data_IF_517744735978
#
_entry.id   IF_517744735978
#
_cell.length_a   1.000
_cell.length_b   1.000
_cell.length_c   1.000
_cell.angle_alpha   90.00
_cell.angle_beta   90.00
_cell.angle_gamma   90.00
#
_symmetry.space_group_name_H-M   'P 1'
#
loop_
_entity.id
_entity.type
_entity.pdbx_description
1 polymer ?
#
# COMPACT_ATOMS: atom_id res chain seq x y z
N UNK A 1 -20.50 6.72 -18.54
CA UNK A 1 -20.97 8.06 -18.98
C UNK A 1 -20.38 9.17 -19.52
N UNK A 2 -20.02 8.81 -20.91
CA UNK A 2 -19.49 9.70 -21.84
C UNK A 2 -20.25 9.26 -23.11
N UNK A 3 -21.18 8.71 -23.65
CA UNK A 3 -21.97 8.47 -24.46
C UNK A 3 -23.51 9.14 -24.22
N UNK A 4 -24.03 9.85 -23.26
CA UNK A 4 -25.05 10.59 -23.06
C UNK A 4 -25.42 12.04 -22.61
N UNK A 5 -23.99 12.56 -22.93
CA UNK A 5 -23.92 14.28 -22.57
C UNK A 5 -24.10 14.51 -23.84
N UNK A 6 -24.45 14.04 -25.03
CA UNK A 6 -24.47 14.62 -26.31
C UNK A 6 -25.72 14.75 -27.01
N UNK A 7 -27.12 14.25 -26.28
CA UNK A 7 -28.35 14.09 -26.67
C UNK A 7 -29.66 14.82 -25.52
N UNK A 8 -30.25 15.13 -25.68
CA UNK A 8 -31.39 15.44 -24.57
C UNK A 8 -31.56 16.00 -23.37
N UNK A 9 -31.22 17.73 -22.77
CA UNK A 9 -32.68 18.43 -21.90
C UNK A 9 -33.91 17.75 -22.03
N UNK A 10 -34.25 17.43 -21.39
CA UNK A 10 -35.67 17.27 -21.12
C UNK A 10 -36.33 15.56 -20.67
N UNK A 11 -36.98 15.83 -19.10
CA UNK A 11 -38.06 14.97 -18.65
C UNK A 11 -37.41 14.54 -17.83
N UNK A 12 -38.23 15.14 -16.53
CA UNK A 12 -38.81 14.04 -15.12
C UNK A 12 -38.81 12.74 -15.01
N UNK A 13 -38.72 12.40 -13.70
CA UNK A 13 -39.60 11.29 -13.02
C UNK A 13 -38.93 9.96 -12.71
N UNK A 14 -38.63 9.49 -11.69
CA UNK A 14 -38.24 8.34 -10.89
C UNK A 14 -37.67 7.30 -11.41
N UNK A 15 -36.59 7.00 -11.08
CA UNK A 15 -36.01 5.13 -10.85
C UNK A 15 -34.91 5.01 -10.23
N UNK A 16 -35.29 4.24 -9.48
CA UNK A 16 -35.17 2.76 -8.69
C UNK A 16 -34.07 2.40 -8.37
N UNK A 17 -33.40 2.10 -7.20
CA UNK A 17 -32.82 0.74 -6.54
C UNK A 17 -32.45 -0.21 -6.58
N UNK A 18 -32.08 0.20 -8.24
CA UNK A 18 -31.40 -1.03 -8.85
C UNK A 18 -29.55 -0.88 -9.12
N UNK A 19 -28.96 0.25 -8.94
CA UNK A 19 -27.79 0.48 -8.83
C UNK A 19 -26.66 -0.19 -7.62
N UNK A 20 -27.49 -0.62 -6.46
CA UNK A 20 -26.26 -1.43 -5.54
C UNK A 20 -25.92 -2.60 -5.97
N UNK A 21 -26.17 -3.56 -6.93
CA UNK A 21 -25.73 -4.48 -7.18
C UNK A 21 -25.11 -4.53 -8.33
N UNK A 22 -24.75 -3.57 -9.13
CA UNK A 22 -23.75 -3.44 -9.98
C UNK A 22 -22.05 -2.73 -9.57
N UNK A 23 -22.15 -1.89 -8.23
CA UNK A 23 -21.16 -1.21 -7.59
C UNK A 23 -19.95 -2.43 -7.83
N UNK A 24 -20.17 -3.60 -7.25
CA UNK A 24 -19.93 -4.64 -6.67
C UNK A 24 -18.57 -5.04 -7.41
N UNK A 25 -19.36 -5.60 -9.17
CA UNK A 25 -18.07 -6.18 -9.93
C UNK A 25 -17.80 -5.50 -10.87
N UNK A 26 -17.12 -4.29 -10.70
CA UNK A 26 -16.19 -3.48 -11.62
C UNK A 26 -15.31 -2.46 -11.04
N UNK A 27 -13.90 -2.92 -10.68
CA UNK A 27 -13.11 -2.26 -10.01
C UNK A 27 -12.30 -0.86 -10.79
N UNK A 28 -12.48 -0.61 -12.36
CA UNK A 28 -12.10 0.09 -12.91
C UNK A 28 -13.70 1.31 -12.72
N UNK A 29 -14.69 1.00 -12.26
CA UNK A 29 -15.57 1.93 -12.34
C UNK A 29 -14.99 2.95 -11.08
N UNK A 30 -15.04 2.13 -9.79
CA UNK A 30 -14.65 2.83 -8.67
C UNK A 30 -13.54 3.79 -9.02
N UNK A 31 -12.30 3.83 -9.49
CA UNK A 31 -11.19 4.79 -9.83
C UNK A 31 -11.92 6.18 -10.99
N UNK A 32 -12.48 5.84 -11.42
CA UNK A 32 -13.54 6.70 -12.48
C UNK A 32 -14.00 7.12 -11.50
N UNK A 33 -14.71 6.29 -10.90
CA UNK A 33 -15.98 7.38 -9.88
C UNK A 33 -15.47 8.04 -8.94
N UNK A 34 -14.22 7.66 -8.66
CA UNK A 34 -13.17 8.72 -7.41
C UNK A 34 -12.46 9.76 -8.10
N UNK A 35 -11.61 9.44 -9.08
CA UNK A 35 -11.25 11.12 -9.68
C UNK A 35 -11.97 11.54 -10.39
N UNK A 36 -13.32 11.00 -11.08
CA UNK A 36 -14.11 12.55 -11.42
C UNK A 36 -14.84 13.17 -10.55
N UNK A 37 -15.03 12.25 -9.14
CA UNK A 37 -15.52 12.95 -8.06
C UNK A 37 -14.84 14.13 -7.41
N UNK A 38 -13.68 13.86 -7.64
CA UNK A 38 -12.06 14.78 -7.24
C UNK A 38 -12.33 16.03 -8.36
N UNK A 39 -11.97 15.67 -10.00
CA UNK A 39 -12.37 16.16 -11.05
C UNK A 39 -13.32 17.39 -11.18
N UNK A 40 -14.93 16.46 -10.30
CA UNK A 40 -15.78 17.89 -10.97
C UNK A 40 -15.98 18.66 -9.87
N UNK A 41 -15.57 18.41 -8.64
CA UNK A 41 -15.11 19.68 -7.80
C UNK A 41 -14.22 20.64 -8.20
N UNK A 42 -12.91 20.30 -9.02
CA UNK A 42 -11.99 21.23 -10.04
C UNK A 42 -12.86 22.25 -10.53
N UNK A 43 -13.43 21.38 -11.89
CA UNK A 43 -14.40 22.03 -12.74
C UNK A 43 -15.49 22.87 -12.29
N UNK A 44 -16.32 22.67 -11.14
CA UNK A 44 -16.78 23.51 -10.55
C UNK A 44 -16.28 24.94 -9.77
N UNK A 45 -14.65 24.65 -9.33
CA UNK A 45 -14.12 25.27 -8.44
C UNK A 45 -13.51 26.72 -9.43
N UNK A 46 -13.26 26.42 -10.92
CA UNK A 46 -12.93 27.53 -12.08
C UNK A 46 -14.04 28.64 -12.69
N UNK A 47 -15.09 28.40 -12.12
CA UNK A 47 -16.11 29.19 -12.77
C UNK A 47 -16.57 30.20 -11.52
N UNK A 48 -17.17 31.09 -11.40
CA UNK A 48 -17.12 32.37 -10.62
C UNK A 48 -18.60 32.07 -10.77
N UNK A 49 -19.41 32.08 -8.98
CA UNK A 49 -20.73 32.26 -8.89
C UNK A 49 -20.60 31.72 -7.45
N UNK A 50 -20.95 32.96 -6.56
CA UNK A 50 -21.53 32.96 -5.46
C UNK A 50 -21.81 32.14 -4.31
N UNK A 51 -21.28 32.46 -2.72
CA UNK A 51 -21.46 32.11 -1.27
C UNK A 51 -22.79 31.61 -1.27
N UNK A 52 -22.74 30.54 -1.41
CA UNK A 52 -23.77 29.48 -0.05
C UNK A 52 -23.04 28.32 0.53
N UNK A 53 -23.87 28.34 1.49
CA UNK A 53 -23.15 27.66 2.82
C UNK A 53 -22.83 26.35 2.65
N UNK A 54 -21.89 25.77 3.02
CA UNK A 54 -21.59 24.29 2.88
C UNK A 54 -22.45 23.49 4.01
N UNK A 55 -22.68 22.86 3.65
CA UNK A 55 -23.85 22.05 5.01
C UNK A 55 -24.09 20.60 3.93
N UNK A 56 -23.28 19.59 4.87
CA UNK A 56 -23.82 18.45 4.92
C UNK A 56 -23.45 17.47 3.77
N UNK A 57 -21.97 17.22 3.28
CA UNK A 57 -21.83 15.87 3.40
C UNK A 57 -21.70 14.74 4.65
N UNK A 58 -22.45 14.28 4.72
CA UNK A 58 -22.68 13.75 6.10
C UNK A 58 -21.69 12.71 5.66
N UNK A 59 -19.98 12.55 5.84
CA UNK A 59 -19.14 11.35 5.80
C UNK A 59 -19.56 11.07 7.24
N UNK A 60 -19.87 9.48 7.06
CA UNK A 60 -20.41 8.71 8.28
C UNK A 60 -18.41 8.47 8.15
N UNK A 61 -18.26 8.78 9.58
CA UNK A 61 -17.08 8.32 9.87
C UNK A 61 -16.87 6.28 9.77
N UNK A 62 -15.96 6.00 9.07
CA UNK A 62 -15.38 5.05 8.96
C UNK A 62 -14.13 4.50 7.95
N UNK A 63 -14.55 4.50 6.32
CA UNK A 63 -14.32 4.14 5.30
C UNK A 63 -13.14 5.18 4.43
N UNK A 64 -12.07 4.91 4.69
CA UNK A 64 -10.89 5.46 3.61
C UNK A 64 -11.43 5.50 2.55
N UNK A 65 -11.55 6.81 1.91
CA UNK A 65 -12.29 7.02 0.84
C UNK A 65 -10.85 6.64 -0.55
N UNK A 66 -10.04 6.66 -0.22
CA UNK A 66 -8.70 5.76 -1.24
C UNK A 66 -7.71 4.25 -0.67
N UNK A 67 -7.00 4.00 -1.29
CA UNK A 67 -6.43 2.60 -1.09
C UNK A 67 -5.95 2.35 -0.26
N UNK A 68 -5.49 0.86 0.69
CA UNK A 68 -4.82 1.27 1.54
C UNK A 68 -3.18 1.21 0.68
N UNK A 69 -1.90 1.83 1.71
CA UNK A 69 -0.59 1.94 1.02
C UNK A 69 0.05 0.51 0.60
N UNK A 70 -0.12 -0.86 0.33
CA UNK A 70 -0.09 -1.54 0.10
C UNK A 70 -0.76 -1.90 -1.70
N UNK A 71 -1.63 -1.62 -2.14
CA UNK A 71 -2.45 -0.92 -3.49
C UNK A 71 -1.03 -0.38 -3.96
N UNK A 72 -0.01 0.63 -3.61
CA UNK A 72 0.77 1.69 -4.17
C UNK A 72 1.51 0.66 -4.46
N UNK A 73 2.09 0.05 -3.21
CA UNK A 73 3.70 -1.22 -3.15
C UNK A 73 3.45 -2.34 -4.13
N UNK A 74 2.38 -3.07 -4.32
CA UNK A 74 1.92 -3.82 -5.16
C UNK A 74 2.42 -3.45 -6.49
N UNK A 75 1.50 -2.34 -6.93
CA UNK A 75 1.11 -1.72 -8.11
C UNK A 75 3.04 -1.25 -8.56
N UNK A 76 3.22 -0.59 -7.80
CA UNK A 76 5.12 -0.05 -8.00
C UNK A 76 5.85 -1.44 -7.95
N UNK A 77 6.08 -2.41 -7.69
CA UNK A 77 6.39 -3.78 -8.03
C UNK A 77 6.21 -4.30 -9.36
N UNK A 78 5.34 -3.84 -9.96
CA UNK A 78 5.53 -4.19 -11.48
C UNK A 78 6.38 -3.45 -12.43
N UNK A 79 7.28 -1.94 -12.01
CA UNK A 79 8.07 -1.40 -12.31
C UNK A 79 6.83 -0.32 -13.34
N UNK A 80 5.82 -0.33 -13.21
CA UNK A 80 5.30 0.81 -13.43
C UNK A 80 5.20 2.29 -13.58
N UNK A 81 6.36 2.83 -12.67
CA UNK A 81 6.33 3.96 -12.08
C UNK A 81 7.74 4.57 -13.06
N UNK A 82 8.62 3.56 -12.88
CA UNK A 82 9.64 3.25 -13.74
C UNK A 82 9.91 3.81 -15.16
N UNK A 83 8.81 2.76 -15.88
CA UNK A 83 8.36 2.80 -17.10
C UNK A 83 7.60 3.73 -17.34
N UNK A 84 6.60 4.39 -16.99
CA UNK A 84 6.26 5.73 -17.47
C UNK A 84 7.04 6.82 -17.05
N UNK A 85 7.84 7.16 -15.97
CA UNK A 85 8.76 8.19 -16.22
C UNK A 85 9.19 8.15 -17.29
N UNK A 86 10.06 6.90 -17.91
CA UNK A 86 10.73 7.12 -18.94
C UNK A 86 9.99 7.17 -20.48
N UNK A 87 8.71 6.80 -20.24
CA UNK A 87 7.45 7.25 -21.32
C UNK A 87 7.49 8.72 -21.73
N UNK A 88 7.73 9.86 -20.37
CA UNK A 88 7.28 11.05 -20.17
C UNK A 88 8.78 11.42 -20.65
N UNK A 89 9.58 10.89 -20.41
CA UNK A 89 11.09 11.77 -20.91
C UNK A 89 11.49 11.27 -21.73
N UNK A 90 11.10 9.89 -22.81
CA UNK A 90 11.06 9.97 -24.19
C UNK A 90 10.21 10.99 -25.23
N UNK A 91 8.79 11.10 -24.62
CA UNK A 91 7.85 12.29 -25.33
C UNK A 91 8.13 13.99 -24.99
N UNK A 92 8.66 13.96 -24.19
CA UNK A 92 8.97 15.66 -24.10
C UNK A 92 10.64 15.91 -24.30
N UNK A 93 11.62 14.68 -24.16
CA UNK A 93 13.20 15.31 -24.77
C UNK A 93 13.50 14.36 -25.86
N UNK A 94 12.98 12.82 -25.62
CA UNK A 94 13.70 11.91 -26.13
C UNK A 94 12.79 11.51 -27.96
N UNK A 95 13.58 10.98 -28.71
CA UNK A 95 13.59 10.61 -29.60
C UNK A 95 13.18 9.15 -30.34
N UNK A 96 13.11 8.52 -29.12
CA UNK A 96 12.47 6.60 -29.32
C UNK A 96 11.34 6.50 -29.56
N UNK A 97 10.46 7.38 -29.44
CA UNK A 97 8.84 6.73 -29.34
C UNK A 97 8.62 8.03 -30.07
N UNK A 98 7.41 7.55 -30.94
CA UNK A 98 6.77 8.57 -32.04
C UNK A 98 6.05 9.78 -31.37
N UNK A 99 6.03 11.07 -31.79
CA UNK A 99 4.97 11.77 -31.54
C UNK A 99 3.73 11.30 -31.46
N UNK A 100 3.06 12.14 -30.15
CA UNK A 100 1.77 11.41 -29.85
C UNK A 100 0.48 12.28 -30.87
N UNK A 101 -0.19 11.14 -31.14
CA UNK A 101 -1.13 10.92 -32.68
C UNK A 101 -2.67 12.39 -31.84
N UNK A 102 -2.55 11.84 -30.29
CA UNK A 102 -4.06 12.42 -29.71
C UNK A 102 -3.42 13.37 -29.03
N UNK A 103 -4.56 14.62 -28.90
CA UNK A 103 -4.32 15.69 -28.02
C UNK A 103 -4.24 15.17 -26.84
N UNK A 104 -5.08 14.12 -26.32
CA UNK A 104 -5.75 13.73 -25.09
C UNK A 104 -4.54 13.34 -24.35
N UNK A 105 -3.17 12.46 -25.21
CA UNK A 105 -2.14 12.19 -25.10
C UNK A 105 -1.15 13.35 -24.57
N UNK A 106 -1.02 14.63 -25.24
CA UNK A 106 -0.46 15.62 -25.09
C UNK A 106 -1.09 16.04 -23.85
N UNK A 107 -2.18 16.08 -23.45
CA UNK A 107 -2.96 16.62 -21.98
C UNK A 107 -2.64 15.53 -20.49
N UNK A 108 -2.49 14.17 -20.71
CA UNK A 108 -2.47 13.80 -19.91
C UNK A 108 -0.75 13.57 -19.86
N UNK A 109 0.51 13.63 -20.80
CA UNK A 109 1.77 13.92 -20.42
C UNK A 109 1.99 15.03 -19.46
N UNK A 110 0.92 16.43 -19.74
CA UNK A 110 1.44 17.41 -19.41
C UNK A 110 0.83 17.21 -17.78
N UNK A 111 -0.13 16.77 -17.49
CA UNK A 111 -1.24 17.11 -16.24
C UNK A 111 -0.45 15.39 -15.48
N UNK A 112 0.39 14.49 -16.39
CA UNK A 112 1.23 13.50 -14.93
C UNK A 112 2.74 14.10 -14.79
N UNK A 113 2.75 14.85 -15.35
CA UNK A 113 4.50 15.61 -15.28
C UNK A 113 3.67 16.52 -14.21
N UNK A 114 3.20 17.98 -14.27
CA UNK A 114 2.23 18.94 -13.18
C UNK A 114 1.94 18.00 -11.88
N UNK A 115 1.38 16.85 -11.95
CA UNK A 115 1.01 15.84 -10.79
C UNK A 115 2.00 15.62 -9.94
N UNK A 116 3.03 15.10 -10.50
CA UNK A 116 3.89 13.67 -10.23
C UNK A 116 5.63 14.24 -9.97
N UNK A 117 5.91 14.69 -11.04
CA UNK A 117 7.36 14.94 -11.13
C UNK A 117 7.54 16.77 -11.33
N UNK A 118 6.58 17.38 -10.92
CA UNK A 118 6.80 18.73 -11.21
C UNK A 118 7.60 19.23 -9.49
N UNK A 119 8.34 19.77 -9.59
CA UNK A 119 8.81 20.11 -8.36
C UNK A 119 8.44 21.39 -7.40
N UNK A 120 7.65 21.39 -6.37
CA UNK A 120 7.51 22.66 -5.67
C UNK A 120 5.75 23.01 -6.32
N UNK A 121 4.96 22.09 -6.41
CA UNK A 121 3.81 22.69 -6.55
C UNK A 121 3.00 22.65 -4.70
N UNK A 122 3.36 23.55 -4.35
CA UNK A 122 3.58 23.83 -2.90
C UNK A 122 2.17 23.57 -2.24
N UNK A 123 0.75 23.60 -3.19
CA UNK A 123 -1.05 23.45 -2.78
C UNK A 123 -1.03 22.45 -3.32
N UNK A 124 -0.35 21.45 -3.65
CA UNK A 124 -0.93 20.48 -4.44
C UNK A 124 -0.79 18.79 -3.25
N UNK A 125 -1.93 18.51 -2.78
CA UNK A 125 -1.93 17.07 -1.81
C UNK A 125 -1.21 16.20 -2.06
N UNK A 126 -0.71 15.81 -3.62
CA UNK A 126 0.16 15.00 -3.84
C UNK A 126 1.90 15.41 -3.16
N UNK A 127 1.82 16.81 -3.29
CA UNK A 127 3.52 17.33 -3.33
C UNK A 127 3.97 16.82 -1.66
N UNK A 128 4.82 15.65 -1.78
CA UNK A 128 5.13 15.65 -0.41
C UNK A 128 6.92 15.28 -0.69
N UNK A 129 7.44 16.28 -1.67
CA UNK A 129 8.54 16.49 -1.61
C UNK A 129 9.22 18.20 -1.01
N UNK A 130 10.10 18.31 -0.66
CA UNK A 130 10.62 19.49 0.21
C UNK A 130 11.77 19.58 0.13
N UNK A 131 12.95 20.41 0.72
CA UNK A 131 14.10 20.51 1.35
C UNK A 131 14.39 19.63 2.05
N UNK A 132 13.54 19.04 2.64
CA UNK A 132 14.20 18.10 3.55
C UNK A 132 13.46 16.88 3.22
N UNK A 133 13.20 16.70 2.00
CA UNK A 133 12.45 15.25 0.94
C UNK A 133 12.38 15.89 -0.68
N UNK A 134 13.80 15.87 -1.12
CA UNK A 134 13.96 15.94 -2.56
C UNK A 134 13.74 15.18 -3.38
N UNK A 135 13.55 13.55 -2.88
CA UNK A 135 13.25 12.77 -3.40
C UNK A 135 11.66 12.24 -3.11
N UNK A 136 10.72 11.93 -4.28
CA UNK A 136 9.38 11.59 -3.95
C UNK A 136 9.75 9.86 -3.78
N UNK A 137 10.63 8.78 -5.03
CA UNK A 137 10.80 7.77 -4.81
C UNK A 137 11.45 7.33 -3.31
N UNK A 138 12.44 8.22 -2.79
CA UNK A 138 12.75 7.65 -1.60
C UNK A 138 12.25 7.98 -0.38
N UNK A 139 11.10 9.02 -0.82
CA UNK A 139 9.24 9.57 0.05
C UNK A 139 8.66 7.92 0.26
N UNK A 140 8.84 7.42 -1.10
CA UNK A 140 7.31 6.39 -1.07
C UNK A 140 8.02 5.11 -0.72
N UNK A 141 9.13 4.58 -1.00
CA UNK A 141 10.31 3.75 -0.66
C UNK A 141 10.18 3.48 0.87
N UNK A 142 10.81 4.50 1.29
CA UNK A 142 10.80 4.87 3.03
C UNK A 142 9.27 4.80 3.66
N UNK A 143 8.22 4.97 3.05
CA UNK A 143 6.74 4.86 3.49
C UNK A 143 6.35 3.47 3.47
N UNK A 144 7.10 2.76 2.35
CA UNK A 144 6.49 0.97 2.39
C UNK A 144 7.39 0.47 3.86
N UNK A 145 8.66 0.46 3.90
CA UNK A 145 9.26 0.29 4.67
C UNK A 145 9.39 0.36 6.16
N UNK A 146 8.39 1.67 6.38
CA UNK A 146 8.45 2.00 7.52
C UNK A 146 6.53 1.07 7.77
N UNK A 147 5.97 1.01 6.88
CA UNK A 147 4.51 0.58 7.11
C UNK A 147 4.83 -0.95 7.23
N UNK A 148 5.10 -1.58 6.44
CA UNK A 148 5.48 -3.16 5.90
C UNK A 148 6.67 -3.88 6.66
N UNK A 149 7.90 -2.81 6.82
CA UNK A 149 9.24 -3.40 6.91
C UNK A 149 10.13 -4.18 5.56
N UNK A 150 9.16 -4.02 4.18
CA UNK A 150 9.57 -4.40 3.26
C UNK A 150 9.83 -3.39 1.77
N UNK A 151 10.98 -3.72 1.14
CA UNK A 151 11.74 -3.12 0.26
C UNK A 151 10.87 -3.73 -1.18
N UNK A 152 10.97 -2.54 -2.03
CA UNK A 152 10.39 -2.93 -3.66
C UNK A 152 11.78 -4.37 -4.13
N UNK A 153 11.49 -5.27 -5.00
CA UNK A 153 11.81 -6.31 -5.11
C UNK A 153 12.61 -5.95 -6.86
N UNK A 154 12.39 -4.44 -7.13
CA UNK A 154 13.46 -4.14 -8.17
C UNK A 154 14.14 -3.56 -7.67
N UNK A 155 15.53 -3.20 -8.08
CA UNK A 155 16.46 -1.77 -8.31
C UNK A 155 15.46 -0.63 -8.96
N UNK A 156 16.21 0.41 -8.50
CA UNK A 156 16.85 1.28 -9.16
C UNK A 156 17.31 1.02 -10.83
N UNK A 157 16.99 2.30 -11.60
CA UNK A 157 17.23 2.57 -13.07
C UNK A 157 18.55 1.75 -13.07
N UNK A 158 19.47 2.32 -11.93
CA UNK A 158 21.15 1.87 -12.79
C UNK A 158 21.22 0.29 -11.93
N UNK A 159 20.22 -0.23 -12.00
CA UNK A 159 20.21 -1.55 -11.63
C UNK A 159 20.53 -2.18 -9.71
N UNK A 160 21.11 -0.67 -9.15
CA UNK A 160 21.33 -0.79 -7.81
C UNK A 160 20.64 -0.37 -7.02
N UNK A 161 20.53 -0.99 -5.48
CA UNK A 161 19.26 -0.50 -4.82
C UNK A 161 19.69 1.19 -4.66
N UNK A 162 18.29 1.20 -4.79
CA UNK A 162 17.63 2.62 -4.58
C UNK A 162 18.24 2.96 -3.22
N UNK A 163 18.63 4.08 -2.93
CA UNK A 163 19.48 4.92 -2.23
C UNK A 163 18.05 5.61 -1.16
N UNK A 164 18.08 5.37 0.17
CA UNK A 164 16.56 6.11 0.99
C UNK A 164 17.49 5.49 2.36
N UNK A 165 16.88 6.51 3.12
CA UNK A 165 16.97 6.38 4.93
C UNK A 165 16.12 5.43 5.07
N UNK A 166 16.56 4.35 5.96
CA UNK A 166 15.54 3.22 6.23
C UNK A 166 15.17 3.43 7.84
N UNK A 167 14.37 3.68 8.12
CA UNK A 167 13.95 4.08 9.54
C UNK A 167 14.50 2.91 10.51
N UNK A 168 14.93 3.50 11.75
CA UNK A 168 15.58 2.66 12.90
C UNK A 168 13.53 1.68 13.18
N UNK A 169 12.65 2.06 13.15
CA UNK A 169 11.10 1.13 13.67
C UNK A 169 10.71 0.87 12.53
N UNK A 170 10.54 0.16 12.27
CA UNK A 170 9.61 -0.54 11.08
C UNK A 170 8.54 -2.57 11.51
N UNK A 171 7.47 -2.24 11.36
CA UNK A 171 6.65 -3.39 11.09
C UNK A 171 7.53 -4.68 10.36
N UNK A 172 8.45 -5.00 10.98
CA UNK A 172 9.41 -6.07 10.14
C UNK A 172 8.84 -7.64 9.89
N UNK A 173 7.68 -7.77 11.14
CA UNK A 173 6.59 -9.04 11.34
C UNK A 173 5.28 -9.11 10.53
N UNK A 174 5.42 -7.90 9.89
CA UNK A 174 4.27 -8.09 8.84
C UNK A 174 3.45 -8.85 7.75
N UNK A 175 5.56 -9.47 7.24
CA UNK A 175 4.67 -10.33 6.35
C UNK A 175 4.68 -11.34 6.70
N UNK A 176 5.64 -12.04 8.11
CA UNK A 176 5.28 -13.90 8.66
C UNK A 176 3.77 -13.48 9.43
N UNK A 177 3.32 -12.22 9.89
CA UNK A 177 2.15 -12.65 10.71
C UNK A 177 0.42 -12.63 9.08
N UNK A 178 1.05 -12.02 8.15
CA UNK A 178 -0.03 -11.51 7.50
C UNK A 178 0.23 -13.04 6.44
N UNK A 179 1.13 -14.16 6.04
CA UNK A 179 0.91 -14.88 5.80
C UNK A 179 0.19 -16.13 6.48
N UNK A 180 0.77 -15.75 7.74
CA UNK A 180 0.04 -16.80 8.68
C UNK A 180 -1.25 -16.86 8.97
N UNK A 181 -1.83 -15.45 9.09
CA UNK A 181 -2.99 -15.41 8.43
C UNK A 181 -4.32 -15.73 7.62
N UNK A 182 -3.18 -15.59 6.80
CA UNK A 182 -3.83 -16.47 5.16
C UNK A 182 -3.79 -17.69 5.09
N UNK A 183 -2.64 -18.67 5.99
CA UNK A 183 -2.82 -20.07 6.05
C UNK A 183 -4.03 -20.37 6.51
N UNK A 184 -4.04 -20.05 7.95
CA UNK A 184 -5.26 -19.87 9.05
C UNK A 184 -6.97 -19.73 8.43
N UNK A 185 -6.83 -18.59 7.51
CA UNK A 185 -7.82 -18.70 6.64
C UNK A 185 -8.08 -20.27 5.33
N UNK A 186 -7.33 -20.10 4.89
CA UNK A 186 -7.10 -21.10 4.01
C UNK A 186 -7.57 -22.39 4.13
N UNK A 187 -7.25 -23.17 5.62
CA UNK A 187 -7.20 -24.08 6.82
C UNK A 187 -9.09 -23.59 6.72
N UNK A 188 -9.66 -22.87 7.29
CA UNK A 188 -10.70 -22.44 7.76
C UNK A 188 -11.90 -22.87 5.84
N UNK A 189 -11.54 -22.51 5.14
CA UNK A 189 -11.95 -22.31 3.93
C UNK A 189 -12.11 -23.78 3.48
N UNK A 190 -11.12 -24.59 3.47
CA UNK A 190 -10.73 -25.88 2.88
C UNK A 190 -11.76 -27.11 3.96
N UNK A 191 -11.73 -26.57 5.28
CA UNK A 191 -12.94 -27.25 6.28
C UNK A 191 -13.86 -26.74 6.05
N UNK A 192 -14.26 -25.67 5.92
CA UNK A 192 -15.41 -25.06 5.96
C UNK A 192 -16.75 -25.87 5.80
N UNK A 193 -16.45 -26.77 4.71
CA UNK A 193 -17.91 -27.64 4.46
C UNK A 193 -17.51 -29.04 4.74
N UNK A 194 -16.76 -29.11 6.10
CA UNK A 194 -16.99 -30.42 6.71
C UNK A 194 -17.66 -30.96 7.77
N UNK A 195 -18.17 -31.52 7.70
CA UNK A 195 -19.45 -32.26 8.39
C UNK A 195 -19.28 -33.47 8.92
N UNK A 196 -18.13 -34.40 8.96
CA UNK A 196 -17.56 -35.50 9.52
C UNK A 196 -16.19 -35.67 9.71
N UNK A 197 -15.43 -35.58 11.11
CA UNK A 197 -14.64 -35.59 11.73
C UNK A 197 -14.62 -34.38 12.36
N UNK A 198 -12.55 -34.13 12.94
CA UNK A 198 -12.53 -33.21 13.71
C UNK A 198 -12.24 -32.15 12.43
N UNK A 199 -12.73 -30.87 13.12
CA UNK A 199 -12.45 -29.38 12.14
C UNK A 199 -11.23 -28.79 12.84
N UNK A 200 -10.40 -28.61 12.06
CA UNK A 200 -9.03 -27.88 12.49
C UNK A 200 -9.15 -26.35 12.90
N UNK A 201 -10.28 -25.90 12.06
CA UNK A 201 -10.67 -24.49 12.10
C UNK A 201 -10.28 -23.91 13.25
N UNK A 202 -9.36 -22.85 13.62
CA UNK A 202 -9.03 -22.06 15.04
C UNK A 202 -10.08 -20.59 14.54
N UNK A 203 -11.31 -20.28 15.00
CA UNK A 203 -11.48 -19.17 14.67
C UNK A 203 -11.16 -17.88 15.93
N UNK A 204 -10.43 -18.25 16.91
CA UNK A 204 -9.92 -17.36 17.76
C UNK A 204 -8.86 -17.43 17.35
N UNK A 205 -7.60 -18.25 16.59
CA UNK A 205 -6.37 -17.74 16.33
C UNK A 205 -6.55 -17.11 14.85
N UNK A 206 -7.44 -16.89 13.99
CA UNK A 206 -7.63 -16.10 12.98
C UNK A 206 -8.23 -14.30 13.24
N UNK A 207 -9.16 -14.15 14.35
CA UNK A 207 -9.42 -13.36 14.71
C UNK A 207 -8.10 -12.72 15.91
N UNK A 208 -7.21 -13.10 16.49
CA UNK A 208 -5.99 -12.95 17.03
C UNK A 208 -5.05 -12.44 15.96
N UNK A 209 -4.99 -13.20 15.09
CA UNK A 209 -3.92 -12.81 14.06
C UNK A 209 -4.80 -11.13 13.04
N UNK A 210 -6.24 -11.39 12.79
CA UNK A 210 -6.13 -9.81 12.66
C UNK A 210 -5.96 -8.64 13.33
N UNK A 211 -6.61 -9.30 14.83
CA UNK A 211 -6.20 -7.76 15.58
C UNK A 211 -4.44 -7.46 15.86
N UNK A 212 -3.63 -8.71 15.63
CA UNK A 212 -2.40 -8.23 15.87
C UNK A 212 -1.82 -7.45 14.53
N UNK A 213 -2.08 -7.85 13.07
CA UNK A 213 -2.13 -7.04 11.71
C UNK A 213 -2.57 -5.89 12.16
N UNK A 214 -3.80 -5.67 12.65
CA UNK A 214 -4.67 -4.37 12.92
C UNK A 214 -3.57 -3.57 13.81
N UNK A 215 -3.60 -3.91 14.59
CA UNK A 215 -2.57 -3.14 15.92
C UNK A 215 -1.17 -2.32 15.37
N UNK A 216 -0.67 -3.72 14.51
CA UNK A 216 0.86 -3.17 13.63
C UNK A 216 0.88 -2.12 12.80
N UNK A 217 -0.84 -2.28 12.25
CA UNK A 217 -0.79 -0.70 11.15
C UNK A 217 -1.60 0.51 11.76
N UNK A 218 -1.95 0.11 12.78
CA UNK A 218 -2.56 1.34 13.62
C UNK A 218 -1.34 1.87 14.62
N UNK A 219 -0.57 1.38 15.27
CA UNK A 219 0.77 1.97 15.72
C UNK A 219 1.47 3.51 14.80
N UNK A 220 1.59 2.26 13.71
CA UNK A 220 2.56 3.26 12.63
C UNK A 220 1.69 4.27 11.54
N UNK A 221 0.42 4.53 11.90
CA UNK A 221 -0.66 5.44 11.87
C UNK A 221 -0.75 6.62 12.90
N UNK A 222 0.10 6.10 14.49
CA UNK A 222 0.12 7.19 15.59
C UNK A 222 -1.21 7.04 16.44
N UNK A 223 -2.06 5.70 15.92
CA UNK A 223 -3.28 5.44 17.60
C UNK A 223 -3.83 6.84 17.20
N UNK A 224 -4.11 7.65 15.84
CA UNK A 224 -5.46 8.47 16.54
C UNK A 224 -5.68 8.76 15.34
N UNK A 225 -7.39 9.01 15.14
CA UNK A 225 -7.51 9.13 13.82
C UNK A 225 -8.03 10.16 13.37
N UNK A 226 -7.41 11.37 14.00
CA UNK A 226 -7.00 13.03 13.61
C UNK A 226 -5.74 13.54 12.72
N UNK A 227 -4.92 12.76 12.97
CA UNK A 227 -3.55 13.02 12.40
C UNK A 227 -2.42 11.93 12.12
N UNK A 228 -3.50 10.85 11.67
CA UNK A 228 -2.48 9.52 10.72
C UNK A 228 -1.01 10.13 10.31
N UNK A 229 0.31 9.29 10.56
CA UNK A 229 1.01 9.41 10.52
C UNK A 229 1.09 8.61 9.07
N UNK A 230 2.09 9.26 7.91
CA UNK A 230 2.40 8.69 6.57
C UNK A 230 1.23 8.74 5.89
N UNK A 231 -0.30 9.48 6.47
CA UNK A 231 -1.28 9.53 5.40
C UNK A 231 -1.21 10.34 4.13
N UNK A 232 0.18 11.24 4.33
CA UNK A 232 0.09 12.47 2.72
C UNK A 232 0.94 11.58 1.97
N UNK A 233 2.22 10.68 2.55
CA UNK A 233 2.84 9.56 1.63
C UNK A 233 1.78 8.42 1.12
N UNK A 234 0.94 8.02 1.88
CA UNK A 234 0.01 6.84 1.55
C UNK A 234 -0.83 7.47 0.22
N UNK A 235 -1.67 8.48 0.55
CA UNK A 235 -2.37 9.40 -0.42
C UNK A 235 -1.85 9.48 -1.64
N UNK A 236 -0.41 10.24 -1.52
CA UNK A 236 0.66 10.70 -2.80
C UNK A 236 0.74 9.31 -3.61
N UNK A 237 1.38 8.07 -2.99
CA UNK A 237 2.09 7.07 -3.63
C UNK A 237 0.80 6.35 -3.98
N UNK A 238 -0.66 6.10 -3.59
CA UNK A 238 -1.70 5.60 -4.07
C UNK A 238 -2.21 6.42 -5.47
N UNK A 239 -2.43 7.78 -5.13
CA UNK A 239 -2.80 8.65 -5.92
C UNK A 239 -2.15 8.30 -7.66
N UNK A 240 -0.61 8.26 -7.10
CA UNK A 240 0.23 8.49 -8.19
C UNK A 240 0.44 6.86 -8.92
N UNK A 241 0.00 5.98 -8.52
CA UNK A 241 -0.04 4.54 -8.62
C UNK A 241 -1.28 3.74 -9.70
N UNK A 242 -2.48 4.57 -9.25
CA UNK A 242 -3.56 4.17 -9.29
C UNK A 242 -3.67 5.47 -10.81
N UNK A 243 -3.28 5.95 -10.91
CA UNK A 243 -3.16 7.18 -12.04
C UNK A 243 -2.40 5.97 -13.21
N UNK A 244 -1.41 5.50 -12.77
CA UNK A 244 -0.87 4.57 -13.74
C UNK A 244 -1.49 3.53 -13.93
N UNK A 245 -1.78 2.63 -12.88
CA UNK A 245 -2.45 1.60 -13.46
C UNK A 245 -3.74 1.49 -14.27
N UNK A 246 -4.31 3.15 -14.13
CA UNK A 246 -5.79 2.97 -15.16
C UNK A 246 -5.36 3.39 -16.43
N UNK A 247 -3.89 3.62 -17.02
CA UNK A 247 -3.83 3.61 -18.18
C UNK A 247 -3.41 2.74 -19.04
N UNK A 248 -2.76 1.14 -18.31
CA UNK A 248 -2.89 -0.09 -18.56
C UNK A 248 -4.05 -0.47 -18.60
N UNK A 249 -4.92 -0.34 -17.76
CA UNK A 249 -6.26 -1.02 -17.52
C UNK A 249 -7.33 -0.98 -18.96
N UNK A 250 -7.32 -0.52 -19.37
CA UNK A 250 -8.09 -0.14 -20.32
C UNK A 250 -7.47 0.38 -22.03
N UNK A 251 -7.64 0.35 -23.31
CA UNK A 251 -7.74 1.05 -23.75
C UNK A 251 -7.11 2.75 -23.87
N UNK A 252 -6.50 2.97 -23.12
CA UNK A 252 -6.19 4.79 -23.35
C UNK A 252 -5.54 4.90 -24.92
N UNK A 253 -5.53 6.41 -24.22
CA UNK A 253 -5.51 6.97 -25.61
C UNK A 253 -3.90 6.92 -25.55
N UNK A 254 -2.92 6.93 -24.65
CA UNK A 254 -1.50 6.81 -24.37
C UNK A 254 -1.19 5.40 -24.81
N UNK A 255 -1.95 4.37 -24.59
CA UNK A 255 -1.62 3.05 -25.16
C UNK A 255 -2.16 2.87 -26.26
N UNK A 256 -3.15 3.39 -27.39
CA UNK A 256 -3.35 3.78 -28.90
C UNK A 256 -1.99 4.60 -29.40
N UNK A 257 -1.45 5.39 -28.85
CA UNK A 257 -0.15 6.37 -29.80
C UNK A 257 0.66 5.24 -29.15
N UNK A 258 1.23 5.10 -28.14
CA UNK A 258 1.89 3.69 -28.03
C UNK A 258 2.03 2.73 -28.48
N UNK A 259 0.88 2.55 -29.66
CA UNK A 259 0.72 1.11 -30.86
C UNK A 259 0.58 -0.39 -29.80
N UNK A 260 0.26 -0.35 -28.74
CA UNK A 260 -0.06 -1.85 -27.71
C UNK A 260 -1.78 -1.89 -27.16
N UNK A 261 -2.29 -1.29 -28.15
CA UNK A 261 -3.88 -1.35 -27.92
C UNK A 261 -4.20 -2.86 -28.38
N UNK A 262 -3.69 -3.82 -28.91
CA UNK A 262 -3.60 -5.24 -28.96
C UNK A 262 -3.89 -5.91 -28.15
N UNK A 263 -2.84 -5.42 -27.12
CA UNK A 263 -3.05 -6.41 -25.77
C UNK A 263 -3.98 -6.70 -24.99
N UNK A 264 -4.14 -7.75 -24.65
CA UNK A 264 -5.92 -7.73 -23.91
C UNK A 264 -5.83 -7.78 -22.30
N UNK A 265 -4.30 -7.75 -21.75
CA UNK A 265 -4.66 -7.47 -20.47
C UNK A 265 -3.79 -6.48 -20.40
N UNK A 266 -3.74 -5.66 -18.66
CA UNK A 266 -2.65 -4.28 -18.18
C UNK A 266 -1.50 -4.88 -17.73
N UNK A 267 -0.80 -6.09 -17.24
CA UNK A 267 0.18 -6.82 -17.64
C UNK A 267 0.66 -6.95 -18.99
N UNK A 268 0.07 -7.34 -19.91
CA UNK A 268 0.62 -7.40 -21.18
C UNK A 268 0.74 -6.01 -21.85
N UNK A 269 0.10 -5.27 -21.94
CA UNK A 269 0.53 -3.49 -21.95
C UNK A 269 1.36 -3.64 -21.53
N UNK A 270 1.68 -3.16 -20.10
CA UNK A 270 2.86 -2.56 -19.58
C UNK A 270 3.91 -3.41 -20.27
N UNK A 271 4.47 -4.77 -20.03
CA UNK A 271 5.51 -5.32 -20.86
C UNK A 271 5.55 -4.53 -21.91
N UNK A 272 4.84 -4.76 -23.21
CA UNK A 272 5.07 -4.03 -24.46
C UNK A 272 5.52 -2.63 -24.14
N UNK A 273 5.01 -2.07 -23.28
CA UNK A 273 5.01 -0.23 -23.59
C UNK A 273 6.60 -0.55 -22.26
N UNK A 274 6.92 -1.37 -21.70
CA UNK A 274 7.90 -1.55 -21.14
C UNK A 274 9.32 -1.71 -22.14
N UNK A 275 9.28 -2.70 -23.21
CA UNK A 275 9.92 -3.04 -24.36
C UNK A 275 10.46 -1.84 -25.51
N UNK A 276 8.93 -0.94 -25.33
CA UNK A 276 9.25 0.12 -26.03
C UNK A 276 10.56 1.05 -25.78
N UNK A 277 10.39 1.50 -24.34
CA UNK A 277 11.76 2.58 -23.50
C UNK A 277 12.50 1.91 -23.38
N UNK A 278 12.40 0.22 -23.32
CA UNK A 278 13.73 -0.14 -22.80
C UNK A 278 14.08 -0.41 -21.53
N UNK A 279 12.71 -0.63 -20.91
CA UNK A 279 12.51 -1.08 -19.65
C UNK A 279 11.47 -2.20 -19.22
N UNK A 280 12.25 -3.52 -19.11
CA UNK A 280 11.55 -4.70 -18.49
C UNK A 280 10.71 -4.39 -17.29
N UNK A 281 9.04 -5.06 -17.42
CA UNK A 281 8.33 -4.86 -16.89
C UNK A 281 8.77 -6.35 -15.59
N UNK A 282 7.97 -6.47 -14.72
CA UNK A 282 8.41 -7.66 -13.35
C UNK A 282 7.44 -8.66 -14.01
N UNK A 283 8.33 -9.64 -14.11
CA UNK A 283 7.84 -10.94 -15.04
C UNK A 283 6.41 -11.55 -14.08
N UNK A 284 6.39 -11.21 -13.00
CA UNK A 284 4.93 -11.38 -12.22
C UNK A 284 3.91 -10.34 -12.19
N UNK A 285 3.69 -9.67 -12.54
CA UNK A 285 2.85 -7.85 -13.30
C UNK A 285 1.00 -8.21 -12.88
N UNK A 286 1.19 -9.47 -13.71
CA UNK A 286 -0.28 -10.03 -13.51
C UNK A 286 -0.35 -10.06 -12.45
N UNK A 287 0.26 -11.03 -11.42
CA UNK A 287 -0.39 -11.23 -10.12
C UNK A 287 -0.22 -9.74 -9.26
N UNK A 288 0.88 -9.17 -9.05
CA UNK A 288 0.44 -7.82 -8.54
C UNK A 288 -0.74 -7.26 -9.09
N UNK A 289 -1.08 -6.60 -10.30
CA UNK A 289 -2.50 -6.04 -10.54
C UNK A 289 -3.42 -7.23 -9.78
N UNK A 290 -3.31 -8.03 -9.97
CA UNK A 290 -4.72 -8.77 -9.44
C UNK A 290 -4.49 -8.86 -7.72
N UNK A 291 -3.66 -8.60 -6.74
CA UNK A 291 -3.26 -8.47 -5.54
C UNK A 291 -3.63 -7.46 -5.36
N UNK A 292 -3.47 -6.34 -6.03
CA UNK A 292 -3.25 -4.78 -5.28
C UNK A 292 -4.82 -4.16 -4.68
N UNK A 293 -5.88 -4.61 -5.84
CA UNK A 293 -6.80 -4.07 -4.85
C UNK A 293 -7.64 -5.15 -4.22
N UNK A 294 -7.36 -5.90 -3.97
CA UNK A 294 -8.27 -7.30 -3.15
C UNK A 294 -7.13 -7.10 -1.63
N UNK A 295 -5.59 -6.99 -1.58
CA UNK A 295 -4.75 -6.93 -0.71
C UNK A 295 -5.35 -5.66 0.15
N UNK A 296 -5.59 -4.27 -0.69
CA UNK A 296 -5.90 -3.13 -0.51
C UNK A 296 -7.45 -3.22 0.64
N UNK A 297 -8.42 -4.27 0.26
CA UNK A 297 -9.82 -3.83 0.45
C UNK A 297 -9.66 -4.79 2.22
N UNK A 298 -8.67 -6.23 2.04
CA UNK A 298 -8.59 -6.94 3.01
C UNK A 298 -8.08 -6.17 4.24
N UNK A 299 -7.17 -5.29 4.16
CA UNK A 299 -6.21 -4.45 4.74
C UNK A 299 -7.17 -3.06 5.58
N UNK A 300 -7.85 -2.70 4.42
CA UNK A 300 -8.77 -1.86 4.98
C UNK A 300 -10.04 -2.31 5.95
N UNK A 301 -10.31 -3.61 5.60
CA UNK A 301 -11.13 -4.42 7.09
C UNK A 301 -10.89 -5.00 8.04
N UNK A 302 -9.37 -5.05 8.18
CA UNK A 302 -8.77 -5.76 9.12
C UNK A 302 -8.36 -4.87 9.81
N UNK A 303 -7.79 -3.06 9.17
CA UNK A 303 -7.69 -1.88 9.71
C UNK A 303 -8.93 -1.38 10.65
N UNK A 304 -9.97 -1.53 10.49
CA UNK A 304 -11.56 -1.25 10.94
C UNK A 304 -11.92 -1.99 11.64
N UNK A 305 -10.75 -3.58 12.02
CA UNK A 305 -11.33 -4.06 13.20
C UNK A 305 -12.49 -5.13 12.71
N UNK A 306 -12.72 -5.06 11.44
CA UNK A 306 -13.87 -6.13 11.28
C UNK A 306 -14.09 -7.44 11.55
N UNK A 307 -12.68 -8.21 11.73
CA UNK A 307 -12.08 -9.63 11.71
C UNK A 307 -11.53 -9.98 13.25
N UNK A 308 -12.09 -8.52 14.44
CA UNK A 308 -11.30 -9.04 15.54
C UNK A 308 -11.91 -10.00 16.68
N UNK A 309 -13.49 -10.24 16.52
CA UNK A 309 -14.25 -11.37 16.89
C UNK A 309 -13.88 -12.60 16.69
N UNK A 310 -14.02 -14.00 17.21
CA UNK A 310 -14.11 -15.21 16.27
C UNK A 310 -15.50 -15.04 15.71
N UNK A 311 -16.26 -14.79 15.76
CA UNK A 311 -18.29 -14.86 15.22
C UNK A 311 -17.76 -13.61 13.85
N UNK A 312 -16.88 -12.71 13.73
CA UNK A 312 -16.86 -12.02 12.59
C UNK A 312 -15.92 -12.88 11.44
N UNK A 313 -14.93 -13.31 11.84
CA UNK A 313 -14.47 -14.21 10.51
C UNK A 313 -14.70 -15.05 10.14
N UNK A 314 -16.11 -15.61 10.35
CA UNK A 314 -16.53 -16.90 9.41
C UNK A 314 -16.98 -16.20 8.09
N UNK A 315 -16.90 -15.13 8.15
CA UNK A 315 -17.62 -14.09 6.80
C UNK A 315 -15.99 -14.65 5.91
N UNK A 316 -15.14 -14.80 6.34
CA UNK A 316 -13.94 -14.85 5.34
C UNK A 316 -13.70 -16.16 4.70
N UNK A 317 -14.36 -17.06 5.16
CA UNK A 317 -14.30 -18.78 4.69
C UNK A 317 -15.76 -19.18 3.99
N UNK A 318 -16.35 -19.11 5.18
CA UNK A 318 -17.63 -19.57 5.07
C UNK A 318 -18.77 -19.47 3.70
N UNK A 319 -19.33 -20.39 3.01
CA UNK A 319 -19.86 -19.76 2.29
C UNK A 319 -21.74 -19.42 2.48
N UNK A 320 -21.98 -18.17 1.97
CA UNK A 320 -23.59 -18.24 2.72
C UNK A 320 -24.42 -18.52 1.85
N UNK A 321 -25.64 -19.05 2.77
CA UNK A 321 -27.18 -18.80 1.75
C UNK A 321 -27.50 -18.08 1.73
N UNK A 322 -28.13 -17.73 0.06
CA UNK A 322 -27.84 -18.00 -1.67
C UNK A 322 -26.74 -17.24 -2.38
N UNK A 323 -25.93 -16.20 -1.81
CA UNK A 323 -25.24 -15.52 -2.53
C UNK A 323 -23.91 -15.61 -2.34
N UNK A 324 -23.15 -15.05 -3.49
CA UNK A 324 -21.67 -15.45 -3.61
C UNK A 324 -20.56 -14.97 -2.89
N UNK A 325 -20.28 -15.44 -2.01
CA UNK A 325 -19.02 -14.48 -1.32
C UNK A 325 -17.78 -14.41 -1.70
N UNK A 326 -18.42 -13.07 -1.83
CA UNK A 326 -17.20 -12.31 -2.34
C UNK A 326 -15.82 -11.79 -1.97
N UNK A 327 -15.67 -11.49 -0.57
CA UNK A 327 -14.61 -11.65 0.76
C UNK A 327 -13.90 -13.02 0.69
N UNK A 328 -14.37 -14.08 0.43
CA UNK A 328 -14.14 -15.80 0.44
C UNK A 328 -13.62 -15.93 -0.84
N UNK A 329 -13.97 -15.19 -2.13
CA UNK A 329 -13.81 -15.66 -3.30
C UNK A 329 -12.17 -14.50 -3.60
N UNK A 330 -12.73 -13.54 -3.19
CA UNK A 330 -11.16 -12.32 -2.77
C UNK A 330 -9.84 -12.55 -1.88
N UNK A 331 -9.77 -13.40 -0.77
CA UNK A 331 -9.11 -14.10 0.05
C UNK A 331 -8.48 -15.54 -0.98
N UNK A 332 -9.10 -16.57 -1.48
CA UNK A 332 -8.81 -17.43 -2.06
C UNK A 332 -7.79 -17.23 -3.91
N UNK A 333 -8.32 -15.94 -3.89
CA UNK A 333 -7.40 -15.36 -5.04
C UNK A 333 -6.25 -14.50 -4.22
N UNK A 334 -6.26 -13.80 -3.25
CA UNK A 334 -5.35 -13.17 -2.40
C UNK A 334 -3.96 -14.29 -2.24
N UNK A 335 -4.46 -15.98 -1.84
CA UNK A 335 -3.52 -16.88 -1.38
C UNK A 335 -3.17 -17.26 -2.76
N UNK A 336 -3.51 -17.53 -3.68
CA UNK A 336 -3.05 -17.80 -4.79
C UNK A 336 -1.94 -16.87 -5.53
N UNK A 337 -2.19 -16.19 -5.41
CA UNK A 337 -1.10 -15.16 -6.19
C UNK A 337 -0.29 -14.65 -4.81
N UNK A 338 -0.52 -14.28 -4.01
CA UNK A 338 0.75 -14.16 -3.26
C UNK A 338 1.72 -15.33 -2.62
N UNK A 339 0.69 -16.46 -2.85
CA UNK A 339 1.98 -17.82 -2.85
C UNK A 339 2.85 -17.63 -4.21
N UNK A 340 2.11 -17.02 -5.18
CA UNK A 340 2.89 -16.81 -6.81
C UNK A 340 4.00 -15.66 -6.84
N UNK A 341 3.64 -14.77 -5.76
CA UNK A 341 4.90 -13.58 -6.13
C UNK A 341 5.67 -13.96 -4.64
N UNK A 342 5.33 -14.38 -3.77
CA UNK A 342 6.46 -14.63 -2.97
C UNK A 342 7.26 -15.95 -3.21
N UNK A 343 6.53 -16.80 -3.65
CA UNK A 343 7.61 -18.34 -4.00
C UNK A 343 7.14 -19.41 -2.81
N UNK A 344 6.20 -18.59 -1.85
CA UNK A 344 5.71 -19.75 -0.25
C UNK A 344 4.34 -20.27 -0.50
N UNK A 345 4.51 -21.60 -0.68
CA UNK A 345 3.75 -22.24 -0.34
C UNK A 345 2.84 -22.35 0.66
N UNK A 346 1.31 -20.89 0.35
CA UNK A 346 0.44 -20.66 1.69
C UNK A 346 -0.20 -22.04 1.96
N UNK A 347 -0.66 -22.87 0.64
CA UNK A 347 -2.02 -24.08 1.09
C UNK A 347 -0.99 -25.92 1.38
N UNK A 348 0.54 -25.57 1.32
CA UNK A 348 0.96 -26.65 2.22
C UNK A 348 1.16 -26.61 3.60
N UNK A 349 -0.20 -27.30 4.20
CA UNK A 349 -0.12 -27.66 5.93
C UNK A 349 1.05 -28.69 5.99
N UNK A 350 2.20 -28.16 6.41
CA UNK A 350 3.25 -29.46 6.90
C UNK A 350 2.28 -30.57 8.23
N UNK A 351 2.31 -31.34 7.53
CA UNK A 351 1.97 -32.73 8.02
C UNK A 351 2.98 -32.97 8.95
N UNK A 352 2.63 -32.52 10.02
CA UNK A 352 3.36 -32.99 11.14
C UNK A 352 2.60 -33.97 11.61
N UNK A 353 3.16 -35.49 10.91
CA UNK A 353 2.98 -36.51 12.17
C UNK A 353 3.48 -36.48 13.22
N UNK A 354 2.72 -36.37 14.42
CA UNK A 354 3.41 -36.83 16.02
C UNK A 354 4.24 -37.73 15.75
N UNK A 355 5.53 -37.41 15.75
CA UNK A 355 6.27 -38.45 16.52
C UNK A 355 5.56 -38.82 17.75
N UNK A 356 5.25 -40.00 18.70
CA UNK A 356 4.59 -40.00 19.89
C UNK A 356 5.84 -39.52 20.49
N UNK A 357 5.63 -38.51 21.50
CA UNK A 357 6.32 -38.50 22.95
C UNK A 357 6.44 -39.30 23.84
N UNK A 358 7.40 -39.70 23.95
CA UNK A 358 7.87 -40.90 24.63
C UNK A 358 7.69 -39.59 25.96
N UNK A 359 6.79 -39.97 26.86
CA UNK A 359 7.04 -39.67 28.38
C UNK A 359 8.37 -39.85 29.00
N UNK A 360 9.08 -39.52 29.20
CA UNK A 360 10.55 -39.47 30.06
C UNK A 360 9.98 -39.16 31.47
N UNK A 361 9.85 -40.01 32.39
CA UNK A 361 9.43 -40.12 33.83
C UNK A 361 10.54 -39.15 34.70
N UNK A 362 9.98 -38.37 35.24
CA UNK A 362 10.30 -37.88 36.69
C UNK A 362 11.28 -38.62 37.38
N UNK A 363 12.37 -38.55 37.49
CA UNK A 363 12.96 -39.24 38.61
C UNK A 363 14.24 -37.80 39.75
N UNK A 364 13.38 -37.33 40.73
CA UNK A 364 14.05 -36.67 41.90
C UNK A 364 15.32 -37.47 42.55
N UNK A 365 16.31 -36.57 42.94
CA UNK A 365 16.82 -37.17 44.52
C UNK A 365 18.62 -37.14 44.24
N UNK A 366 18.71 -35.51 45.30
CA UNK A 366 19.74 -35.77 46.10
C UNK A 366 20.95 -35.39 45.47
N UNK A 367 22.07 -33.64 46.03
CA UNK A 367 22.94 -33.46 45.61
C UNK A 367 24.13 -34.09 46.62
N UNK A 368 25.85 -33.61 46.26
CA UNK A 368 25.83 -32.79 47.42
C UNK A 368 26.73 -31.26 46.80
N UNK A 369 26.69 -30.41 47.65
CA UNK A 369 27.75 -29.34 47.92
C UNK A 369 29.27 -29.42 47.05
N UNK A 370 29.23 -28.04 46.90
CA UNK A 370 29.67 -26.49 46.41
C UNK A 370 31.53 -27.03 46.66
N UNK A 371 32.11 -26.54 45.90
CA UNK A 371 32.47 -24.72 46.17
C UNK A 371 32.66 -23.91 44.76
N UNK A 372 32.53 -22.63 44.78
CA UNK A 372 32.41 -21.41 44.40
C UNK A 372 33.66 -20.47 44.29
N UNK A 373 34.00 -20.70 43.17
CA UNK A 373 35.14 -18.93 42.91
C UNK A 373 34.76 -17.59 43.06
N UNK A 374 35.42 -17.13 43.50
CA UNK A 374 35.17 -15.61 43.88
C UNK A 374 34.79 -14.68 42.57
N UNK A 375 34.01 -14.02 43.43
CA UNK A 375 33.78 -12.21 42.32
C UNK A 375 34.40 -11.09 42.72
N UNK A 376 35.19 -10.45 41.63
CA UNK A 376 36.25 -9.53 41.80
C UNK A 376 35.18 -8.45 42.48
N UNK A 377 35.59 -7.51 42.54
CA UNK A 377 34.90 -5.84 42.87
C UNK A 377 35.31 -5.01 41.93
N UNK A 378 33.75 -4.11 41.77
CA UNK A 378 33.76 -3.07 40.99
C UNK A 378 34.87 -1.88 40.77
N UNK A 379 35.26 -1.47 40.29
CA UNK A 379 36.16 0.12 40.44
C UNK A 379 35.32 1.36 40.74
N UNK A 380 36.03 1.92 41.84
CA UNK A 380 35.48 2.92 42.30
C UNK A 380 35.46 4.39 41.59
N UNK A 381 34.49 4.86 41.66
CA UNK A 381 34.51 6.38 41.27
C UNK A 381 35.13 7.26 41.73
N UNK A 382 36.29 8.14 40.71
CA UNK A 382 37.00 9.37 41.06
C UNK A 382 35.76 10.37 41.41
N UNK A 383 36.28 11.06 42.28
CA UNK A 383 36.04 11.97 42.88
C UNK A 383 36.11 13.41 42.05
N UNK A 384 34.87 14.73 41.79
CA UNK A 384 34.88 16.06 41.26
C UNK A 384 36.21 16.83 41.87
N UNK A 385 36.31 17.56 41.54
CA UNK A 385 37.70 18.84 42.34
C UNK A 385 37.07 20.19 41.28
N UNK A 386 37.59 20.99 42.28
CA UNK A 386 36.24 22.00 42.33
C UNK A 386 36.67 23.52 41.96
N UNK A 387 35.38 24.50 41.72
CA UNK A 387 35.20 25.83 41.25
C UNK A 387 36.17 26.84 42.06
N UNK A 388 36.36 28.13 41.11
CA UNK A 388 36.42 29.32 41.57
C UNK A 388 37.67 30.00 41.44
N UNK A 389 37.56 31.43 41.01
CA UNK A 389 36.60 32.39 40.49
C UNK A 389 36.81 33.62 39.21
N UNK A 390 36.59 34.39 39.40
CA UNK A 390 35.87 35.67 38.57
C UNK A 390 37.06 36.38 37.98
N UNK A 391 36.99 37.12 37.04
CA UNK A 391 38.01 38.02 36.73
C UNK A 391 37.67 39.18 35.17
N UNK A 392 36.89 39.51 34.87
CA UNK A 392 36.75 41.20 35.11
C UNK A 392 37.24 41.62 33.34
N UNK A 393 36.33 42.26 32.30
CA UNK A 393 36.67 42.83 31.45
C UNK A 393 37.99 44.21 31.47
N UNK A 394 38.55 44.68 30.74
CA UNK A 394 37.63 45.41 29.06
C UNK A 394 38.00 46.01 28.19
N UNK A 395 37.45 46.04 27.09
CA UNK A 395 37.89 47.05 26.13
C UNK A 395 39.09 47.18 25.04
N UNK A 396 38.63 47.38 23.76
CA UNK A 396 38.42 48.46 22.62
C UNK A 396 39.46 47.61 21.99
N UNK A 397 39.54 48.24 20.28
CA UNK A 397 39.96 49.09 19.06
C UNK A 397 40.38 48.37 18.11
N UNK A 398 40.52 49.38 17.26
CA UNK A 398 40.62 49.27 16.05
C UNK A 398 40.85 48.01 14.64
N UNK A 399 40.22 48.03 13.34
CA UNK A 399 40.01 48.93 12.25
C UNK A 399 41.56 48.49 11.93
N UNK A 400 41.66 47.98 10.33
CA UNK A 400 41.87 48.94 9.62
C UNK A 400 41.86 47.73 7.96
N UNK A 401 41.11 49.05 6.47
CA UNK A 401 40.56 48.54 5.52
C UNK A 401 42.16 47.49 5.02
N UNK A 402 41.36 46.89 3.58
CA UNK A 402 41.70 46.74 2.22
C UNK A 402 40.59 45.73 1.66
#
# INVERSE_FOLDING_TARGET
MFRQIAAGLTGDVTMYDANADRLISEPSLIIEQRLSRLWACRARASGVAAWAPILHCQFTATSKIWDHLIYAYLVENTRIHDIFRKVLLEWTRGERLPAPRNDITYNWIRTTEELFYSYGSMFLPTSVTSVLRPDENATRRNAYFRFFGIDLNHPGEDGRPYPYEKPAIANRDFIPVFELFLKEVWRAIEHSRNSTGPNPTDRAAIADLAYRLQSMLNERRGGTPTSPNLAREEFSAVAALSWLHLIVDYDSPVVRDLQVAAAATPEERLRQIGERVGIASHARSHSYFILAPRVSRLLLQIEAGDFNQPDQVAALYLPPPPAANTLRDNIMTIVDHWSQITGRNLKATPFSAAAPLTRASASAMAGPSSPHPALSPPPALAPASPSAPNGSEPAANRLVEL
#
